data_IF_823660088499
#
_entry.id   IF_823660088499
#
_cell.length_a   1.000
_cell.length_b   1.000
_cell.length_c   1.000
_cell.angle_alpha   90.00
_cell.angle_beta   90.00
_cell.angle_gamma   90.00
#
_symmetry.space_group_name_H-M   'P 1'
#
loop_
_entity.id
_entity.type
_entity.pdbx_description
1 polymer ?
#
# COMPACT_ATOMS: atom_id res chain seq x y z
N UNK A 1 10.37 -29.64 -65.77
CA UNK A 1 11.06 -28.50 -65.35
C UNK A 1 10.97 -27.13 -64.32
N UNK A 2 11.68 -26.70 -63.59
CA UNK A 2 11.71 -25.69 -62.85
C UNK A 2 10.84 -24.07 -63.22
N UNK A 3 9.43 -24.75 -62.10
CA UNK A 3 9.34 -23.72 -60.86
C UNK A 3 9.53 -22.03 -61.29
N UNK A 4 7.66 -22.04 -61.41
CA UNK A 4 7.03 -20.51 -60.28
C UNK A 4 7.53 -20.70 -58.81
N UNK A 5 8.29 -19.50 -58.64
CA UNK A 5 8.55 -19.08 -57.33
C UNK A 5 7.43 -18.62 -56.78
N UNK A 6 6.93 -18.69 -55.39
CA UNK A 6 5.29 -18.06 -54.90
C UNK A 6 5.67 -17.20 -54.25
N UNK A 7 5.72 -15.84 -54.67
CA UNK A 7 5.73 -14.77 -54.14
C UNK A 7 4.70 -14.38 -52.62
N UNK A 8 3.76 -15.17 -52.46
CA UNK A 8 3.20 -14.77 -51.33
C UNK A 8 4.02 -15.37 -49.84
N UNK A 9 4.69 -16.69 -50.14
CA UNK A 9 5.39 -16.98 -48.75
C UNK A 9 6.12 -15.56 -48.00
N UNK A 10 7.13 -15.06 -48.94
CA UNK A 10 7.81 -14.11 -48.86
C UNK A 10 7.27 -12.81 -47.94
N UNK A 11 6.35 -12.57 -48.43
CA UNK A 11 5.50 -11.89 -47.66
C UNK A 11 5.34 -11.98 -46.33
N UNK A 12 4.39 -12.62 -46.02
CA UNK A 12 3.85 -13.47 -45.01
C UNK A 12 5.41 -13.69 -44.05
N UNK A 13 6.63 -14.28 -44.81
CA UNK A 13 7.78 -14.22 -43.74
C UNK A 13 8.73 -12.84 -43.28
N UNK A 14 7.94 -11.50 -43.96
CA UNK A 14 8.61 -10.40 -43.88
C UNK A 14 7.85 -9.58 -43.17
N UNK A 15 6.19 -10.07 -43.02
CA UNK A 15 5.83 -9.42 -41.65
C UNK A 15 6.19 -9.99 -40.15
N UNK A 16 5.83 -11.33 -40.15
CA UNK A 16 6.61 -12.07 -38.99
C UNK A 16 7.83 -10.98 -38.53
N UNK A 17 8.92 -11.40 -39.67
CA UNK A 17 10.19 -11.09 -39.16
C UNK A 17 10.34 -9.51 -38.55
N UNK A 18 9.57 -8.39 -39.72
CA UNK A 18 9.34 -7.29 -38.76
C UNK A 18 8.41 -7.29 -37.39
N UNK A 19 7.47 -8.11 -36.93
CA UNK A 19 7.41 -7.71 -35.50
C UNK A 19 8.29 -8.44 -34.42
N UNK A 20 8.66 -9.60 -35.00
CA UNK A 20 9.65 -10.36 -33.96
C UNK A 20 11.02 -9.16 -33.93
N UNK A 21 11.59 -8.47 -35.09
CA UNK A 21 12.46 -7.18 -34.71
C UNK A 21 12.07 -6.61 -33.99
N UNK A 22 10.44 -5.68 -34.19
CA UNK A 22 10.19 -4.63 -33.13
C UNK A 22 10.20 -4.75 -31.48
N UNK A 23 10.12 -6.58 -31.26
CA UNK A 23 10.00 -6.88 -30.21
C UNK A 23 11.60 -7.23 -29.44
N UNK A 24 12.48 -7.27 -30.17
CA UNK A 24 13.79 -8.00 -29.51
C UNK A 24 13.97 -6.07 -29.74
N UNK A 25 14.02 -4.87 -30.56
CA UNK A 25 14.13 -3.61 -30.38
C UNK A 25 14.19 -3.27 -29.11
N UNK A 26 12.54 -3.19 -28.75
CA UNK A 26 12.29 -2.96 -27.33
C UNK A 26 12.58 -3.66 -26.48
N UNK A 27 13.12 -4.56 -26.50
CA UNK A 27 13.91 -5.47 -24.77
C UNK A 27 14.99 -4.48 -25.17
N UNK A 28 15.94 -4.42 -26.33
CA UNK A 28 16.96 -3.89 -26.29
C UNK A 28 16.75 -2.70 -25.75
N UNK A 29 16.05 -2.07 -25.90
CA UNK A 29 15.84 -0.47 -25.27
C UNK A 29 15.73 -0.53 -24.17
N UNK A 30 15.29 -1.30 -23.40
CA UNK A 30 14.66 -1.46 -22.21
C UNK A 30 16.02 -1.57 -21.48
N UNK A 31 16.61 -3.25 -22.12
CA UNK A 31 18.50 -3.28 -21.53
C UNK A 31 19.12 -2.18 -21.42
N UNK A 32 19.33 -1.38 -22.28
CA UNK A 32 20.37 -0.37 -22.93
C UNK A 32 20.35 0.94 -21.59
N UNK A 33 19.22 1.17 -21.12
CA UNK A 33 18.43 2.67 -20.66
C UNK A 33 18.98 2.44 -18.58
N UNK A 34 19.75 1.02 -18.43
CA UNK A 34 20.08 0.60 -17.01
C UNK A 34 21.62 0.34 -17.12
N UNK A 35 23.01 2.16 -16.60
CA UNK A 35 23.98 1.58 -16.05
C UNK A 35 23.72 0.61 -14.73
N UNK A 36 25.00 0.10 -14.87
CA UNK A 36 25.14 -1.43 -14.46
C UNK A 36 25.83 -0.99 -13.08
N UNK A 37 25.69 -1.38 -11.82
CA UNK A 37 26.67 -1.77 -11.00
C UNK A 37 25.96 -2.08 -9.65
N UNK A 38 26.84 -3.11 -9.35
CA UNK A 38 26.27 -3.82 -8.23
C UNK A 38 25.46 -5.24 -8.26
N UNK A 39 25.86 -6.44 -8.09
CA UNK A 39 24.83 -7.70 -8.51
C UNK A 39 23.41 -8.06 -7.89
N UNK A 40 22.37 -9.12 -8.35
CA UNK A 40 21.02 -9.03 -8.13
C UNK A 40 20.02 -8.47 -8.14
N UNK A 41 19.92 -7.87 -9.46
CA UNK A 41 18.57 -6.76 -10.06
C UNK A 41 18.08 -8.35 -11.11
N UNK A 42 17.02 -9.12 -10.56
CA UNK A 42 16.37 -9.86 -11.45
C UNK A 42 15.01 -9.04 -11.54
N UNK A 43 15.36 -8.34 -12.78
CA UNK A 43 14.14 -7.85 -13.43
C UNK A 43 13.10 -8.91 -13.96
N UNK A 44 11.93 -9.24 -12.60
CA UNK A 44 10.53 -9.34 -13.24
C UNK A 44 9.90 -8.66 -14.55
N UNK A 45 10.19 -9.06 -15.43
CA UNK A 45 9.19 -8.34 -16.34
C UNK A 45 7.82 -8.92 -16.26
N UNK A 46 6.46 -8.11 -15.90
CA UNK A 46 5.41 -8.26 -15.11
C UNK A 46 4.98 -9.28 -16.65
N UNK A 47 4.66 -10.59 -16.57
CA UNK A 47 3.64 -11.63 -17.35
C UNK A 47 2.59 -10.83 -17.81
N UNK A 48 2.34 -9.79 -17.03
CA UNK A 48 1.25 -8.92 -18.29
C UNK A 48 1.46 -8.36 -19.10
N UNK A 49 2.56 -8.08 -19.19
CA UNK A 49 2.89 -7.29 -20.63
C UNK A 49 2.92 -7.71 -22.05
N UNK A 50 3.18 -9.26 -21.67
CA UNK A 50 3.94 -10.46 -22.33
C UNK A 50 1.81 -10.67 -23.53
N UNK A 51 0.92 -10.69 -22.51
CA UNK A 51 0.02 -11.00 -22.29
C UNK A 51 -0.61 -9.74 -23.26
N UNK A 52 -0.67 -8.77 -22.97
CA UNK A 52 -1.24 -7.88 -24.01
C UNK A 52 -1.11 -8.03 -25.60
N UNK A 53 0.15 -7.49 -25.98
CA UNK A 53 0.63 -8.11 -27.48
C UNK A 53 0.36 -9.35 -27.90
N UNK A 54 0.23 -10.72 -27.18
CA UNK A 54 -0.14 -11.79 -27.60
C UNK A 54 -1.15 -11.75 -28.50
N UNK A 55 -2.40 -11.11 -27.76
CA UNK A 55 -3.94 -11.55 -28.09
C UNK A 55 -4.46 -10.23 -29.18
N UNK A 56 -3.92 -9.21 -29.85
CA UNK A 56 -3.83 -8.89 -30.86
C UNK A 56 -3.77 -9.44 -32.00
N UNK A 57 -2.53 -9.96 -32.19
CA UNK A 57 -2.08 -10.85 -33.65
C UNK A 57 -3.04 -12.03 -34.23
N UNK A 58 -4.33 -12.43 -33.50
CA UNK A 58 -5.03 -13.84 -33.77
C UNK A 58 -6.10 -13.40 -34.06
N UNK A 59 -6.96 -11.92 -34.53
CA UNK A 59 -8.05 -11.32 -34.71
C UNK A 59 -8.20 -10.70 -35.93
N UNK A 60 -7.59 -10.55 -37.06
CA UNK A 60 -8.31 -9.96 -38.20
C UNK A 60 -8.18 -10.81 -39.40
N UNK A 61 -9.62 -11.60 -39.37
CA UNK A 61 -9.75 -11.62 -40.69
C UNK A 61 -11.09 -11.05 -41.66
N UNK A 62 -10.64 -10.35 -42.67
CA UNK A 62 -11.73 -9.55 -43.46
C UNK A 62 -11.64 -8.22 -43.73
N UNK A 63 -10.86 -7.42 -44.24
CA UNK A 63 -11.45 -5.87 -44.39
C UNK A 63 -10.77 -6.04 -46.17
N UNK A 64 -11.87 -5.51 -46.80
CA UNK A 64 -11.77 -5.63 -48.09
C UNK A 64 -11.07 -4.04 -48.14
N UNK A 65 -10.22 -3.75 -49.28
CA UNK A 65 -9.18 -3.06 -49.76
C UNK A 65 -9.72 -1.21 -49.41
N UNK A 66 -9.57 -0.27 -48.95
CA UNK A 66 -9.73 1.00 -48.28
C UNK A 66 -8.55 1.51 -48.60
N UNK A 67 -8.32 2.62 -49.42
CA UNK A 67 -7.29 4.00 -49.66
C UNK A 67 -6.25 4.48 -48.80
N UNK A 68 -4.99 3.83 -48.67
CA UNK A 68 -4.06 3.61 -47.49
C UNK A 68 -3.30 5.52 -47.75
N UNK A 69 -4.26 6.48 -47.57
CA UNK A 69 -3.45 7.94 -47.42
C UNK A 69 -4.15 8.63 -46.04
N UNK A 70 -3.14 8.46 -45.60
CA UNK A 70 -3.49 9.37 -43.94
C UNK A 70 -4.28 9.37 -43.05
N UNK A 71 -3.89 8.88 -41.70
CA UNK A 71 -4.04 8.96 -40.19
C UNK A 71 -3.20 7.92 -39.39
N UNK A 72 -1.64 7.63 -39.15
CA UNK A 72 -1.03 7.12 -38.26
C UNK A 72 -1.39 8.27 -36.99
N UNK A 73 -1.86 7.77 -35.91
CA UNK A 73 -1.75 8.58 -34.57
C UNK A 73 -0.96 8.02 -33.61
N UNK A 74 0.21 8.43 -33.86
CA UNK A 74 1.13 7.53 -32.50
C UNK A 74 0.98 8.52 -31.41
N UNK A 75 -0.22 7.85 -30.28
CA UNK A 75 -0.42 8.15 -29.26
C UNK A 75 1.62 7.78 -28.73
N UNK A 76 2.39 8.57 -28.40
CA UNK A 76 3.24 8.33 -27.57
C UNK A 76 2.74 8.43 -26.43
N UNK A 77 2.58 7.67 -25.88
CA UNK A 77 2.59 8.16 -24.09
C UNK A 77 4.32 7.94 -23.34
N UNK A 78 4.36 9.38 -23.33
CA UNK A 78 6.01 8.98 -22.44
C UNK A 78 5.13 9.04 -21.20
N UNK A 79 5.62 7.68 -20.19
CA UNK A 79 6.10 7.49 -18.99
C UNK A 79 7.25 8.62 -19.16
N UNK A 80 6.47 9.52 -18.24
CA UNK A 80 7.97 10.39 -16.97
C UNK A 80 8.13 9.59 -16.30
N UNK A 81 9.20 8.08 -15.70
CA UNK A 81 9.12 8.02 -14.47
C UNK A 81 9.65 9.35 -13.49
N UNK A 82 8.05 9.58 -12.93
CA UNK A 82 8.50 10.36 -11.54
C UNK A 82 9.08 9.65 -10.22
N UNK A 83 10.49 10.35 -10.46
CA UNK A 83 11.60 9.79 -9.09
C UNK A 83 11.14 10.19 -7.62
N UNK A 84 10.29 9.44 -7.48
CA UNK A 84 9.66 9.35 -6.05
C UNK A 84 11.00 10.41 -5.21
N UNK A 85 10.77 11.81 -4.18
CA UNK A 85 11.64 12.01 -3.95
C UNK A 85 11.83 12.60 -2.27
N UNK A 86 12.94 11.92 -1.79
CA UNK A 86 12.82 12.02 -0.25
C UNK A 86 12.31 13.15 0.05
N UNK A 87 11.56 13.87 1.33
CA UNK A 87 11.01 15.39 1.60
C UNK A 87 11.41 14.95 2.99
N UNK A 88 11.86 16.54 3.92
CA UNK A 88 11.67 16.35 5.15
C UNK A 88 10.59 16.17 5.49
N UNK A 89 10.71 15.26 6.61
CA UNK A 89 9.81 14.74 7.41
C UNK A 89 8.77 15.85 8.26
N UNK A 90 8.72 16.75 8.32
CA UNK A 90 8.04 18.01 8.89
C UNK A 90 7.44 19.20 7.46
N UNK A 91 8.05 18.75 5.86
CA UNK A 91 7.38 19.12 4.90
C UNK A 91 6.51 18.83 3.99
N UNK A 92 6.33 17.30 4.92
CA UNK A 92 5.27 16.18 3.65
C UNK A 92 3.80 16.49 4.34
N UNK A 93 3.20 16.87 3.54
CA UNK A 93 1.37 17.05 3.91
C UNK A 93 0.99 16.08 3.73
N UNK A 94 0.16 15.82 4.86
CA UNK A 94 -0.85 14.48 4.57
C UNK A 94 -1.70 14.58 3.45
N UNK A 95 -2.38 13.30 2.73
CA UNK A 95 -3.53 13.18 1.81
C UNK A 95 -4.89 13.57 2.28
N UNK A 96 -5.27 14.51 1.66
CA UNK A 96 -6.86 14.80 2.48
C UNK A 96 -7.83 13.70 2.42
N UNK A 97 -8.77 13.28 3.39
CA UNK A 97 -9.61 12.20 3.54
C UNK A 97 -10.64 12.70 2.60
N UNK A 98 -10.92 11.62 1.53
CA UNK A 98 -11.79 11.70 0.78
C UNK A 98 -13.39 11.49 0.92
N UNK A 99 -14.11 11.77 0.65
CA UNK A 99 -15.17 11.33 0.84
C UNK A 99 -15.45 9.66 0.38
N UNK A 100 -15.95 8.66 1.24
CA UNK A 100 -16.38 7.62 1.11
C UNK A 100 -17.51 7.19 0.20
N UNK A 101 -16.94 6.55 -1.09
CA UNK A 101 -17.90 6.17 -1.75
C UNK A 101 -18.39 4.68 -1.83
N UNK A 102 -17.57 3.95 -1.86
CA UNK A 102 -17.75 2.43 -1.86
C UNK A 102 -17.96 1.80 -0.22
N UNK A 103 -18.20 0.46 -0.14
CA UNK A 103 -18.89 -0.31 1.13
C UNK A 103 -17.87 -0.06 2.21
N UNK A 104 -16.52 -0.78 1.30
CA UNK A 104 -14.76 -0.65 1.98
C UNK A 104 -14.76 0.49 2.83
N UNK A 105 -15.15 1.91 1.81
CA UNK A 105 -14.07 3.26 2.60
C UNK A 105 -15.62 3.48 3.38
N UNK A 106 -17.15 3.55 3.39
CA UNK A 106 -17.53 4.21 4.61
C UNK A 106 -17.25 2.90 5.77
N UNK A 107 -17.37 2.22 5.84
CA UNK A 107 -17.04 1.18 7.18
C UNK A 107 -15.50 1.58 7.64
N UNK A 108 -14.68 2.06 6.68
CA UNK A 108 -13.56 1.94 7.38
C UNK A 108 -13.42 4.25 7.64
N UNK A 109 -14.33 4.62 7.19
CA UNK A 109 -14.14 6.00 7.88
C UNK A 109 -15.14 5.52 8.98
N UNK A 110 -16.92 5.04 9.05
CA UNK A 110 -17.55 4.30 10.73
C UNK A 110 -16.52 3.65 11.50
N UNK A 111 -15.60 3.02 11.75
CA UNK A 111 -14.91 2.25 12.15
C UNK A 111 -13.63 3.17 12.74
N UNK A 112 -13.18 3.93 12.26
CA UNK A 112 -11.95 4.70 12.24
C UNK A 112 -11.59 4.57 13.63
N UNK A 113 -10.73 4.30 14.19
CA UNK A 113 -9.83 4.90 15.94
C UNK A 113 -9.70 6.19 16.13
N UNK A 114 -10.15 5.88 17.40
CA UNK A 114 -9.04 7.68 18.10
C UNK A 114 -7.97 7.15 18.48
N UNK A 115 -6.83 7.63 18.42
CA UNK A 115 -5.42 7.34 19.10
C UNK A 115 -4.47 8.28 19.96
N UNK A 116 -4.75 7.96 21.04
CA UNK A 116 -4.18 8.77 21.78
C UNK A 116 -2.31 8.71 21.91
N UNK A 117 -1.94 9.16 21.95
CA UNK A 117 -0.06 9.21 22.01
C UNK A 117 0.09 9.42 23.41
N UNK A 118 0.67 8.96 24.65
CA UNK A 118 1.24 8.99 25.59
C UNK A 118 2.49 9.96 24.98
N UNK A 119 3.45 9.37 24.42
CA UNK A 119 5.19 9.91 24.39
C UNK A 119 5.68 9.12 22.99
N UNK A 120 6.64 9.57 22.79
CA UNK A 120 7.56 9.27 21.38
C UNK A 120 7.03 10.03 20.61
N UNK A 121 7.41 9.67 19.78
CA UNK A 121 6.30 10.58 18.32
C UNK A 121 5.16 10.66 18.18
N UNK A 122 4.36 12.07 17.56
CA UNK A 122 2.98 11.72 16.88
C UNK A 122 3.08 10.95 15.77
N UNK A 123 2.21 10.92 15.30
CA UNK A 123 1.84 10.01 13.82
C UNK A 123 2.31 11.69 12.34
N UNK A 124 2.81 10.91 11.51
CA UNK A 124 3.27 11.37 10.04
C UNK A 124 3.17 11.26 8.72
N UNK A 125 2.68 12.02 7.80
CA UNK A 125 2.19 11.49 6.56
C UNK A 125 3.76 10.41 6.18
N UNK A 126 3.53 9.53 5.84
CA UNK A 126 4.73 8.84 4.92
C UNK A 126 5.28 9.23 3.77
N UNK A 127 3.98 9.63 2.91
CA UNK A 127 4.34 9.47 1.19
C UNK A 127 2.89 10.62 0.99
N UNK A 128 3.36 11.40 -0.14
CA UNK A 128 1.87 12.04 -0.59
C UNK A 128 1.58 11.48 -2.20
N UNK A 129 0.52 12.25 -2.56
CA UNK A 129 0.00 11.64 -4.47
C UNK A 129 1.21 11.65 -5.20
N UNK A 130 2.14 12.24 -5.00
CA UNK A 130 3.25 12.49 -6.23
C UNK A 130 4.09 10.82 -5.94
N UNK A 131 3.80 10.57 -4.70
CA UNK A 131 4.77 9.24 -4.58
C UNK A 131 6.16 9.76 -3.40
N UNK A 132 6.56 11.14 -3.63
CA UNK A 132 7.28 11.17 -2.45
C UNK A 132 7.01 11.22 -1.27
N UNK A 133 8.41 10.49 -0.81
CA UNK A 133 8.00 10.43 0.95
C UNK A 133 8.87 10.61 1.52
N UNK A 134 8.45 10.48 3.06
CA UNK A 134 8.90 11.21 4.42
C UNK A 134 10.64 10.54 4.89
N UNK A 135 11.40 11.65 5.03
CA UNK A 135 13.10 11.08 5.33
C UNK A 135 12.76 10.60 6.34
N UNK A 136 11.88 11.18 7.63
CA UNK A 136 11.92 10.35 9.12
C UNK A 136 13.52 11.58 9.82
N UNK A 137 13.16 10.61 10.98
CA UNK A 137 14.34 11.05 11.84
C UNK A 137 15.02 10.18 12.17
N UNK A 138 16.80 10.87 12.50
CA UNK A 138 17.49 9.49 13.23
C UNK A 138 16.77 9.59 14.59
N UNK A 139 17.31 8.66 14.72
CA UNK A 139 17.11 7.55 15.78
C UNK A 139 17.60 8.20 17.12
N UNK A 140 17.73 9.40 17.59
CA UNK A 140 18.44 10.15 18.50
C UNK A 140 17.90 11.44 19.21
N UNK A 141 17.94 11.96 20.11
CA UNK A 141 17.47 13.02 20.51
C UNK A 141 15.89 12.77 21.15
N UNK A 142 15.72 12.09 21.84
CA UNK A 142 13.87 11.31 22.14
C UNK A 142 13.15 12.03 21.23
N UNK A 143 12.35 12.74 21.49
CA UNK A 143 10.94 13.02 20.69
C UNK A 143 11.27 13.79 20.17
N UNK A 144 12.45 14.73 19.95
CA UNK A 144 12.46 16.25 19.61
C UNK A 144 12.20 16.42 18.33
N UNK A 145 11.51 17.09 17.34
CA UNK A 145 11.30 17.46 15.77
C UNK A 145 10.37 16.40 15.97
N UNK A 146 9.27 15.54 16.46
CA UNK A 146 8.41 14.68 16.11
C UNK A 146 7.60 14.65 17.33
N UNK A 147 7.32 15.85 18.05
CA UNK A 147 6.48 15.98 19.11
C UNK A 147 4.82 16.87 18.66
N UNK A 148 5.40 17.21 17.16
CA UNK A 148 4.48 17.88 16.79
C UNK A 148 4.32 17.96 15.14
N UNK A 149 2.94 17.43 14.43
CA UNK A 149 3.02 17.36 13.13
C UNK A 149 2.73 18.65 11.99
N UNK A 150 3.99 19.38 11.90
CA UNK A 150 3.13 21.13 11.59
C UNK A 150 2.27 20.84 10.02
N UNK A 151 2.42 19.61 9.60
CA UNK A 151 1.85 19.72 8.43
C UNK A 151 0.59 18.82 8.61
N UNK A 152 0.33 18.63 9.47
CA UNK A 152 -0.88 17.53 10.23
C UNK A 152 -0.14 16.04 9.93
N UNK A 153 -1.15 15.13 10.83
CA UNK A 153 -1.29 13.75 10.74
C UNK A 153 -1.87 12.68 9.72
N UNK A 154 -1.73 11.91 9.70
CA UNK A 154 -2.28 11.09 8.83
C UNK A 154 -2.42 9.62 9.22
N UNK A 155 -3.40 8.76 9.39
CA UNK A 155 -3.64 7.12 9.27
C UNK A 155 -3.83 6.69 7.38
N UNK A 156 -3.33 5.45 7.71
CA UNK A 156 -3.27 4.98 6.32
C UNK A 156 -4.57 3.47 6.33
N UNK A 157 -5.33 2.99 5.72
CA UNK A 157 -5.95 2.02 5.93
C UNK A 157 -6.45 0.93 4.63
N UNK A 158 -6.34 -0.43 4.60
CA UNK A 158 -6.51 -1.15 3.42
C UNK A 158 -7.76 -2.35 4.62
N UNK A 159 -8.62 -2.91 3.46
CA UNK A 159 -9.46 -3.67 3.80
C UNK A 159 -9.49 -4.49 3.20
N UNK A 160 -10.40 -5.65 3.75
CA UNK A 160 -10.45 -6.95 3.17
C UNK A 160 -11.40 -8.07 4.11
N UNK A 161 -11.76 -9.02 3.42
CA UNK A 161 -12.17 -10.30 3.81
C UNK A 161 -11.54 -11.50 4.27
N UNK A 162 -11.08 -11.68 5.44
CA UNK A 162 -10.25 -12.93 5.50
C UNK A 162 -10.88 -13.71 7.02
N UNK A 163 -10.85 -14.75 6.81
CA UNK A 163 -11.70 -16.10 7.24
C UNK A 163 -13.62 -15.82 7.66
N UNK A 164 -13.99 -15.21 6.39
CA UNK A 164 -15.33 -14.65 6.84
C UNK A 164 -15.61 -13.94 7.61
N UNK A 165 -14.75 -12.84 7.85
CA UNK A 165 -14.44 -12.07 8.80
C UNK A 165 -13.89 -10.43 7.58
N UNK A 166 -14.37 -9.43 8.08
CA UNK A 166 -14.17 -8.15 7.67
C UNK A 166 -13.04 -7.68 8.45
N UNK A 167 -12.01 -7.50 7.65
CA UNK A 167 -10.55 -6.92 8.22
C UNK A 167 -10.60 -5.21 7.74
N UNK A 168 -10.94 -4.27 8.64
CA UNK A 168 -9.82 -3.06 8.29
C UNK A 168 -8.82 -2.96 9.09
N UNK A 169 -7.64 -2.50 8.41
CA UNK A 169 -6.55 -2.08 9.23
C UNK A 169 -5.77 -0.94 8.96
N UNK A 170 -6.10 -0.25 10.05
CA UNK A 170 -5.11 1.27 10.27
C UNK A 170 -3.90 1.08 10.73
N UNK A 171 -3.27 1.96 10.04
CA UNK A 171 -1.45 2.24 10.29
C UNK A 171 -0.97 3.59 10.77
N UNK A 172 -0.28 3.74 11.25
CA UNK A 172 -0.05 4.82 11.59
C UNK A 172 1.89 5.39 11.20
N UNK A 173 2.27 6.28 10.83
CA UNK A 173 4.08 5.97 10.52
C UNK A 173 4.47 7.51 11.44
N UNK A 174 5.79 6.63 11.82
CA UNK A 174 6.23 7.87 12.77
C UNK A 174 7.65 8.30 12.41
N UNK A 175 8.16 9.15 12.46
CA UNK A 175 9.19 9.59 11.79
C UNK A 175 10.66 9.16 12.39
N UNK A 176 10.62 8.75 13.43
CA UNK A 176 11.76 7.60 14.33
C UNK A 176 10.67 6.43 15.37
N UNK A 177 11.63 5.38 15.53
CA UNK A 177 11.56 4.66 16.53
C UNK A 177 12.07 4.17 17.56
N UNK A 178 11.65 3.96 18.66
CA UNK A 178 12.64 3.78 20.01
C UNK A 178 12.22 2.50 20.60
N UNK A 179 13.51 2.13 21.80
CA UNK A 179 13.68 0.81 22.15
C UNK A 179 13.75 1.25 23.43
N UNK A 180 13.52 0.96 24.55
CA UNK A 180 14.03 0.59 25.72
C UNK A 180 14.01 2.59 26.46
N UNK A 181 12.73 3.05 26.01
CA UNK A 181 12.93 4.70 26.05
C UNK A 181 13.81 5.35 24.99
N UNK A 182 14.51 4.97 24.54
CA UNK A 182 15.54 5.51 23.63
C UNK A 182 15.48 5.51 22.09
N UNK A 183 15.39 6.95 21.73
CA UNK A 183 15.12 6.65 20.20
C UNK A 183 16.41 5.93 19.44
N UNK A 184 16.16 4.95 18.76
CA UNK A 184 17.01 3.72 18.17
C UNK A 184 17.11 3.88 16.72
N UNK A 185 15.76 4.26 15.94
CA UNK A 185 15.60 3.90 14.92
C UNK A 185 15.43 4.72 13.84
N UNK A 186 15.32 5.29 12.36
CA UNK A 186 14.84 5.81 11.38
C UNK A 186 13.40 4.96 11.26
N UNK A 187 11.98 5.83 10.95
CA UNK A 187 11.01 5.26 10.65
C UNK A 187 10.76 4.47 11.87
N UNK A 188 9.25 3.98 12.03
CA UNK A 188 8.38 3.46 12.72
C UNK A 188 6.95 3.34 12.01
N UNK A 189 6.40 2.32 12.67
CA UNK A 189 5.25 1.43 11.43
C UNK A 189 4.35 1.07 12.85
N UNK A 190 3.24 1.77 12.96
CA UNK A 190 2.74 1.07 13.78
C UNK A 190 0.99 0.33 13.50
N UNK A 191 0.19 -0.65 13.67
CA UNK A 191 -1.17 -0.90 13.01
C UNK A 191 -2.37 -1.63 14.10
N UNK A 192 -2.96 -1.78 13.59
CA UNK A 192 -4.16 -1.99 14.18
C UNK A 192 -5.47 -2.74 13.45
N UNK A 193 -5.83 -3.81 13.47
CA UNK A 193 -6.95 -4.37 13.38
C UNK A 193 -7.83 -4.43 13.97
N UNK A 194 -9.25 -3.81 12.92
CA UNK A 194 -10.54 -4.03 13.52
C UNK A 194 -11.48 -4.77 12.68
N UNK A 195 -11.96 -6.25 13.67
CA UNK A 195 -12.67 -7.16 12.77
C UNK A 195 -13.61 -6.85 13.08
N UNK A 196 -14.73 -7.07 12.17
CA UNK A 196 -16.48 -6.73 11.93
C UNK A 196 -17.05 -8.22 11.38
N UNK A 197 -18.69 -7.63 11.51
CA UNK A 197 -18.95 -9.22 10.19
C UNK A 197 -19.31 -9.06 9.30
N UNK A 198 -19.61 -7.84 8.95
CA UNK A 198 -19.78 -7.69 7.42
C UNK A 198 -20.24 -6.10 7.23
N UNK A 199 -19.36 -5.64 6.76
CA UNK A 199 -19.20 -4.19 6.34
C UNK A 199 -20.62 -3.57 5.45
N UNK A 200 -21.49 -4.17 4.39
CA UNK A 200 -22.75 -4.09 4.26
C UNK A 200 -23.69 -4.51 4.90
N UNK A 201 -23.62 -4.51 5.90
CA UNK A 201 -24.66 -4.54 7.01
C UNK A 201 -25.13 -2.63 7.32
N UNK A 202 -26.93 -2.87 7.56
CA UNK A 202 -27.20 -1.41 8.06
C UNK A 202 -26.24 -0.96 9.39
N UNK A 203 -26.24 -1.86 9.76
CA UNK A 203 -24.92 -1.76 11.62
C UNK A 203 -24.37 -2.77 11.74
N UNK A 204 -23.13 -3.03 10.96
CA UNK A 204 -21.96 -3.58 11.04
C UNK A 204 -21.35 -3.63 12.89
N UNK A 205 -21.10 -5.04 12.96
CA UNK A 205 -20.71 -5.37 14.69
C UNK A 205 -19.07 -5.37 14.86
N UNK A 206 -18.32 -4.51 15.60
CA UNK A 206 -17.35 -4.92 16.08
C UNK A 206 -17.19 -6.38 16.52
N UNK A 207 -16.54 -7.19 15.88
CA UNK A 207 -16.27 -8.55 16.80
C UNK A 207 -15.04 -8.87 17.65
N UNK A 208 -14.46 -7.80 17.20
CA UNK A 208 -12.49 -8.21 17.70
C UNK A 208 -11.76 -6.88 17.42
N UNK A 209 -10.41 -6.05 18.41
CA UNK A 209 -9.76 -5.81 17.79
C UNK A 209 -7.97 -6.15 18.16
N UNK A 210 -7.63 -5.68 17.25
CA UNK A 210 -6.01 -6.86 17.13
C UNK A 210 -4.98 -5.28 17.11
N UNK A 211 -4.08 -5.21 18.03
CA UNK A 211 -3.55 -4.33 18.16
C UNK A 211 -1.80 -4.60 18.16
N UNK A 212 -1.13 -3.70 17.17
CA UNK A 212 0.34 -3.86 16.71
C UNK A 212 1.31 -4.10 18.36
N UNK A 213 2.15 -5.19 18.43
CA UNK A 213 3.27 -5.05 19.57
C UNK A 213 4.35 -5.46 19.04
N UNK A 214 5.59 -5.30 20.22
CA UNK A 214 6.70 -5.29 19.53
C UNK A 214 7.06 -6.42 18.55
N UNK A 215 8.10 -6.32 17.87
CA UNK A 215 8.50 -7.68 17.10
C UNK A 215 7.85 -7.78 16.21
N UNK A 216 7.26 -7.23 15.76
CA UNK A 216 5.70 -7.44 14.04
C UNK A 216 4.57 -8.58 14.63
N UNK A 217 4.39 -8.94 16.27
CA UNK A 217 3.51 -9.41 16.82
C UNK A 217 2.05 -8.85 17.24
N UNK A 218 0.53 -9.18 17.10
CA UNK A 218 -0.13 -8.54 17.36
C UNK A 218 -1.15 -9.53 19.05
N UNK A 219 -0.95 -8.41 19.98
CA UNK A 219 -1.77 -8.79 21.07
C UNK A 219 -3.57 -8.76 20.23
N UNK A 220 -4.62 -9.51 20.56
CA UNK A 220 -5.88 -9.67 20.26
C UNK A 220 -6.59 -10.00 21.34
N UNK A 221 -7.88 -9.21 20.98
CA UNK A 221 -9.14 -9.55 21.85
C UNK A 221 -10.10 -9.54 20.92
N UNK A 222 -11.00 -11.06 21.06
CA UNK A 222 -11.90 -11.47 20.82
C UNK A 222 -13.53 -11.72 21.84
N UNK A 223 -14.37 -11.08 22.12
CA UNK A 223 -14.73 -9.96 21.61
C UNK A 223 -13.73 -8.66 22.07
N UNK A 224 -14.17 -7.73 21.13
CA UNK A 224 -13.36 -6.53 21.55
C UNK A 224 -13.98 -6.30 23.15
N UNK A 225 -12.95 -5.34 23.56
CA UNK A 225 -12.75 -5.05 25.21
C UNK A 225 -13.96 -3.87 25.05
N UNK A 226 -14.96 -4.12 25.80
CA UNK A 226 -16.23 -2.86 25.86
C UNK A 226 -15.17 -1.37 26.16
N UNK A 227 -14.81 -1.05 27.56
CA UNK A 227 -14.13 0.20 27.38
C UNK A 227 -13.28 0.62 26.34
N UNK A 228 -13.05 -0.17 25.35
CA UNK A 228 -11.96 -0.13 24.12
C UNK A 228 -12.60 0.53 22.64
N UNK A 229 -14.09 0.48 23.08
CA UNK A 229 -15.09 1.00 22.07
C UNK A 229 -15.92 1.74 22.41
N UNK A 230 -15.86 3.26 22.25
CA UNK A 230 -16.39 4.14 22.57
C UNK A 230 -17.85 4.29 21.77
N UNK A 231 -18.96 4.24 21.88
CA UNK A 231 -20.49 4.00 21.55
C UNK A 231 -20.48 3.23 20.27
N UNK A 232 -20.03 2.14 20.54
CA UNK A 232 -20.04 0.66 19.89
C UNK A 232 -19.64 0.66 19.03
N UNK A 233 -18.81 1.83 18.25
CA UNK A 233 -18.57 2.06 16.91
C UNK A 233 -16.89 2.22 16.86
N UNK A 234 -16.34 3.36 17.61
CA UNK A 234 -15.12 3.92 17.75
C UNK A 234 -13.98 3.44 18.33
N UNK A 235 -12.92 2.32 17.56
CA UNK A 235 -11.70 1.96 18.63
C UNK A 235 -11.38 2.92 19.39
N UNK A 236 -10.94 3.11 20.80
CA UNK A 236 -9.84 3.87 21.33
C UNK A 236 -8.44 3.27 21.73
N UNK A 237 -7.55 3.59 21.03
CA UNK A 237 -6.39 2.83 20.86
C UNK A 237 -5.35 4.01 21.59
N UNK A 238 -4.09 3.35 22.22
CA UNK A 238 -2.91 4.25 22.87
C UNK A 238 -1.75 3.96 22.76
N UNK A 239 -0.98 4.40 22.35
CA UNK A 239 0.50 4.37 22.21
C UNK A 239 1.15 4.85 23.01
N UNK A 240 2.29 4.23 23.29
CA UNK A 240 3.14 4.47 24.58
C UNK A 240 4.58 4.03 24.03
N UNK A 241 5.68 4.37 24.12
CA UNK A 241 7.24 3.93 24.35
C UNK A 241 7.51 3.45 25.84
N UNK A 242 7.82 1.95 25.74
CA UNK A 242 8.54 1.37 26.94
C UNK A 242 9.78 2.07 27.48
N UNK A 243 9.70 2.26 28.55
CA UNK A 243 11.00 2.71 29.05
C UNK A 243 11.65 1.51 29.62
N UNK A 244 11.02 0.76 30.34
CA UNK A 244 11.54 -0.80 30.68
C UNK A 244 12.13 -2.21 29.73
N UNK A 245 11.34 -2.48 28.45
CA UNK A 245 11.73 -3.15 27.98
C UNK A 245 10.86 -3.31 26.19
N UNK A 246 11.79 -3.36 24.98
CA UNK A 246 10.84 -3.87 24.06
C UNK A 246 10.89 -2.14 22.99
N UNK A 247 10.20 -2.06 21.90
CA UNK A 247 9.48 -1.50 21.18
C UNK A 247 8.10 -0.47 21.39
N UNK A 248 7.83 0.68 20.90
CA UNK A 248 6.46 1.37 21.20
C UNK A 248 5.50 0.20 20.62
N UNK A 249 4.49 0.20 22.28
CA UNK A 249 3.22 -0.65 21.76
C UNK A 249 1.81 0.28 21.44
N UNK A 250 1.42 -0.31 20.81
CA UNK A 250 -0.32 0.36 20.24
C UNK A 250 -0.91 -1.11 21.52
N UNK A 251 -1.82 -0.31 22.30
CA UNK A 251 -3.23 -0.85 22.98
C UNK A 251 -4.66 -0.18 22.89
N UNK A 252 -5.38 -1.26 23.42
CA UNK A 252 -6.70 -0.27 23.95
C UNK A 252 -6.78 1.12 25.13
N UNK A 253 -7.27 1.49 25.10
CA UNK A 253 -7.60 2.99 25.59
C UNK A 253 -8.64 2.84 26.33
N UNK A 254 -9.03 3.34 27.53
CA UNK A 254 -10.60 3.58 27.91
C UNK A 254 -10.72 5.32 28.12
N UNK A 255 -9.24 6.11 27.37
CA UNK A 255 -9.21 7.48 27.06
C UNK A 255 -9.22 7.90 25.28
N UNK A 256 -10.07 9.05 25.19
CA UNK A 256 -10.23 9.04 24.00
C UNK A 256 -9.21 9.86 23.17
N UNK A 257 -9.10 9.59 22.39
CA UNK A 257 -7.73 10.67 21.34
C UNK A 257 -8.51 11.58 20.41
N UNK A 258 -6.96 11.11 19.25
CA UNK A 258 -7.57 12.26 18.11
C UNK A 258 -7.88 11.17 16.27
N UNK A 259 -8.52 11.45 15.86
CA UNK A 259 -8.55 11.31 14.59
C UNK A 259 -7.65 11.59 13.45
N UNK A 260 -6.87 11.05 12.57
CA UNK A 260 -6.06 11.31 11.92
C UNK A 260 -7.13 11.39 10.44
N UNK A 261 -7.06 12.38 9.48
CA UNK A 261 -6.90 12.18 7.90
C UNK A 261 -6.70 10.60 7.22
N UNK A 262 -8.04 9.69 7.27
CA UNK A 262 -7.60 8.64 6.85
C UNK A 262 -7.71 8.51 4.84
N UNK A 263 -6.65 8.22 4.48
CA UNK A 263 -6.46 7.48 3.70
C UNK A 263 -6.58 6.08 2.97
N UNK A 264 -7.22 5.62 2.19
CA UNK A 264 -7.61 3.91 2.31
C UNK A 264 -6.74 3.43 0.84
N UNK A 265 -6.06 2.07 1.14
CA UNK A 265 -5.22 1.69 0.13
C UNK A 265 -5.85 1.85 -1.48
N UNK A 266 -6.77 1.36 -1.40
CA UNK A 266 -7.44 2.33 -2.56
C UNK A 266 -7.86 3.08 -3.49
N UNK A 267 -7.74 4.09 -2.35
CA UNK A 267 -7.67 5.67 -2.65
C UNK A 267 -6.24 6.49 -3.10
N UNK A 268 -5.00 5.80 -2.74
CA UNK A 268 -3.81 6.00 -2.95
C UNK A 268 -3.57 5.72 -4.64
N UNK A 269 -2.84 6.88 -5.14
CA UNK A 269 -2.23 6.99 -6.37
C UNK A 269 -1.37 6.02 -6.76
N UNK A 270 -0.90 5.45 -7.96
CA UNK A 270 -0.19 4.42 -8.03
C UNK A 270 1.42 4.63 -7.50
N UNK A 271 1.35 5.93 -7.67
CA UNK A 271 2.91 6.44 -7.72
C UNK A 271 3.17 6.40 -5.91
N UNK A 272 1.45 6.47 -4.95
CA UNK A 272 1.89 6.67 -3.69
C UNK A 272 2.14 5.09 -2.73
N UNK A 273 1.49 4.18 -3.74
CA UNK A 273 1.67 2.85 -3.42
C UNK A 273 2.87 1.93 -4.14
N UNK A 274 3.31 2.37 -5.15
CA UNK A 274 4.54 1.86 -5.59
C UNK A 274 5.87 2.33 -4.07
N UNK A 275 5.48 4.14 -4.48
CA UNK A 275 6.56 3.97 -3.12
C UNK A 275 6.34 2.81 -1.78
N UNK A 276 5.24 2.61 -1.16
CA UNK A 276 4.89 1.98 -0.11
C UNK A 276 5.44 0.88 -0.06
N UNK A 277 5.03 0.08 -1.67
CA UNK A 277 5.55 -1.12 -1.96
C UNK A 277 7.24 -1.45 -1.94
N UNK A 278 7.71 -0.50 -2.52
CA UNK A 278 9.38 -0.86 -2.77
C UNK A 278 10.60 -0.15 -2.12
N UNK A 279 10.06 1.49 -1.05
CA UNK A 279 10.76 2.10 -0.12
C UNK A 279 11.30 1.11 0.65
N UNK A 280 12.80 1.33 1.03
CA UNK A 280 13.10 0.59 2.50
C UNK A 280 12.96 1.68 3.10
N UNK A 281 11.82 1.34 4.46
CA UNK A 281 11.59 1.91 5.75
C UNK A 281 12.51 1.51 6.31
N UNK A 282 14.03 1.12 6.52
CA UNK A 282 14.72 -0.06 7.42
C UNK A 282 14.26 -0.49 8.21
N UNK A 283 14.38 -1.25 9.30
CA UNK A 283 13.43 -2.06 10.27
C UNK A 283 12.74 -1.62 10.45
N UNK A 284 11.60 -1.03 10.07
CA UNK A 284 9.97 -0.43 9.82
C UNK A 284 9.57 -1.06 8.36
N UNK A 285 8.54 -1.87 8.85
CA UNK A 285 7.47 -2.87 7.95
C UNK A 285 6.22 -1.80 7.39
N UNK A 286 5.91 -1.51 6.36
CA UNK A 286 4.62 -1.42 5.90
C UNK A 286 3.74 -2.62 6.13
N UNK A 287 2.58 -2.27 7.24
CA UNK A 287 1.77 -3.50 7.50
C UNK A 287 0.74 -3.78 6.66
N UNK A 288 0.31 -2.41 5.19
CA UNK A 288 -0.50 -2.41 4.74
C UNK A 288 -0.43 -3.08 3.18
N UNK A 289 0.97 -2.33 3.04
CA UNK A 289 1.11 -2.91 1.67
C UNK A 289 1.02 -4.24 0.78
N UNK A 290 1.65 -4.57 -0.28
CA UNK A 290 1.21 -5.49 -0.89
C UNK A 290 2.09 -6.90 -0.62
N UNK A 291 3.05 -7.07 -0.16
CA UNK A 291 3.57 -8.20 0.49
C UNK A 291 3.04 -8.14 1.80
N UNK A 292 2.99 -7.44 2.59
CA UNK A 292 3.19 -7.63 4.46
C UNK A 292 1.35 -7.91 4.53
N UNK A 293 0.15 -7.05 3.54
CA UNK A 293 -0.77 -7.22 4.16
C UNK A 293 -1.63 -8.55 4.79
N UNK A 294 -1.64 -9.56 4.16
CA UNK A 294 -2.60 -10.48 4.09
C UNK A 294 -1.65 -11.75 5.31
N UNK A 295 -0.16 -11.23 5.50
CA UNK A 295 0.46 -12.38 6.49
C UNK A 295 0.42 -11.19 7.58
N UNK A 296 -0.11 -10.09 8.19
CA UNK A 296 -0.23 -9.50 9.03
C UNK A 296 -1.58 -9.54 9.56
N UNK A 297 -2.85 -9.49 8.45
CA UNK A 297 -4.16 -10.25 8.89
C UNK A 297 -4.21 -11.76 9.29
N UNK A 298 -3.00 -12.72 9.14
CA UNK A 298 -3.14 -13.89 9.74
C UNK A 298 -2.72 -13.94 10.75
N UNK A 299 -1.61 -12.66 11.23
CA UNK A 299 -0.89 -12.71 12.58
C UNK A 299 -2.11 -12.04 13.70
N UNK A 300 -2.82 -11.00 13.24
CA UNK A 300 -3.75 -10.61 13.86
C UNK A 300 -5.02 -10.71 13.89
N UNK A 301 -5.18 -12.36 13.13
CA UNK A 301 -6.39 -12.72 13.22
C UNK A 301 -6.85 -13.89 14.63
N UNK A 302 -7.58 -13.71 15.41
CA UNK A 302 -7.89 -14.70 16.72
C UNK A 302 -9.25 -15.83 16.31
N UNK A 303 -8.96 -17.08 16.75
CA UNK A 303 -9.58 -18.04 16.67
C UNK A 303 -11.30 -18.18 17.10
N UNK A 304 -11.02 -17.23 17.93
CA UNK A 304 -12.37 -16.96 18.50
C UNK A 304 -13.28 -16.22 17.70
N UNK A 305 -12.86 -15.25 16.44
CA UNK A 305 -13.70 -14.80 15.81
C UNK A 305 -14.32 -15.72 14.79
N UNK A 306 -13.70 -17.31 14.68
CA UNK A 306 -14.75 -17.96 13.84
C UNK A 306 -16.14 -18.25 14.47
N UNK A 307 -16.41 -18.23 15.81
CA UNK A 307 -17.44 -18.52 16.40
C UNK A 307 -18.40 -17.04 17.01
N UNK A 308 -17.79 -16.29 16.36
CA UNK A 308 -18.51 -15.24 16.38
C UNK A 308 -19.53 -14.96 15.18
N UNK A 309 -20.68 -15.07 15.47
CA UNK A 309 -21.89 -14.75 14.59
C UNK A 309 -22.70 -14.06 14.82
N UNK A 310 -22.56 -12.22 14.39
CA UNK A 310 -23.18 -11.28 14.57
C UNK A 310 -24.95 -11.73 15.05
N UNK A 311 -25.67 -12.01 15.76
CA UNK A 311 -27.16 -12.12 15.56
C UNK A 311 -27.74 -11.18 15.41
#
# INVERSE_FOLDING_TARGET
>A
SASVFDSSHHKKLSRLASCYLLEQLLIANVIRRVPGNSSLGKIVVSRSLIFVFSVRCTSQTSFTAMNFRGLVIIIAATLAAVTARRVDHDKLGPIPQPDPVTISEKAAIKFKPQLNIADGCVSFPAVNDGGDFSGGLKGSNGNSACDDAPMGSQVYGRAAWYNDKWAIMYAWFFPKGFFMGVASRRYDWSSAVVWIDNPDFATPAILGLSTFTSDDEYQRKSPAPDFGILNGVTPLLYRSISEVAGQPMLDYSSRTGDFQPLIMWEQLTDAARETLNTFDFGDAQVPFNDANFEEKLKKAFHSKLIHLIAY
#
